data_IF_184105016205
#
_entry.id   IF_184105016205
#
_cell.length_a   1.000
_cell.length_b   1.000
_cell.length_c   1.000
_cell.angle_alpha   90.00
_cell.angle_beta   90.00
_cell.angle_gamma   90.00
#
_symmetry.space_group_name_H-M   'P 1'
#
loop_
_entity.id
_entity.type
_entity.pdbx_description
1 polymer ?
#
# COMPACT_ATOMS: atom_id res chain seq x y z
N UNK A 1 1.09 9.46 29.99
CA UNK A 1 0.76 8.62 28.64
C UNK A 1 -0.57 9.61 28.08
N UNK A 2 -0.63 10.56 26.92
CA UNK A 2 -1.46 11.54 26.15
C UNK A 2 -2.09 10.63 25.23
N UNK A 3 -3.62 10.37 25.24
CA UNK A 3 -4.24 9.66 24.26
C UNK A 3 -4.51 10.64 23.04
N UNK A 4 -3.50 10.80 21.66
CA UNK A 4 -3.43 11.41 21.05
C UNK A 4 -4.83 11.18 20.29
N UNK A 5 -6.04 11.80 20.25
CA UNK A 5 -7.17 11.96 19.44
C UNK A 5 -7.45 11.02 18.69
N UNK A 6 -8.08 9.49 18.40
CA UNK A 6 -8.87 8.59 17.63
C UNK A 6 -9.84 9.57 16.77
N UNK A 7 -9.53 9.89 15.50
CA UNK A 7 -10.14 9.29 14.26
C UNK A 7 -9.68 10.39 13.28
N UNK A 8 -8.89 9.24 12.20
CA UNK A 8 -10.10 8.94 11.44
C UNK A 8 -9.55 7.24 11.41
N UNK A 9 -10.48 6.69 11.40
CA UNK A 9 -10.59 5.17 11.37
C UNK A 9 -10.97 4.96 9.51
N UNK A 10 -11.92 5.64 9.27
CA UNK A 10 -11.99 5.75 7.83
C UNK A 10 -11.16 6.05 6.57
N UNK A 11 -10.34 6.70 6.68
CA UNK A 11 -9.39 6.55 5.67
C UNK A 11 -8.43 5.36 5.90
N UNK A 12 -7.78 5.31 6.74
CA UNK A 12 -7.09 4.16 7.03
C UNK A 12 -8.04 2.25 6.90
N UNK A 13 -8.96 2.42 7.43
CA UNK A 13 -9.80 1.42 6.77
C UNK A 13 -10.03 1.21 5.54
N UNK A 14 -10.27 2.65 4.73
CA UNK A 14 -10.62 2.81 3.24
C UNK A 14 -9.22 2.20 2.82
N UNK A 15 -8.47 3.06 2.75
CA UNK A 15 -7.09 2.36 2.29
C UNK A 15 -6.85 0.75 2.41
N UNK A 16 -6.62 0.04 3.88
CA UNK A 16 -6.24 -1.07 3.96
C UNK A 16 -7.74 -2.07 2.82
N UNK A 17 -9.01 -1.22 2.98
CA UNK A 17 -9.94 -2.16 2.30
C UNK A 17 -9.60 -1.98 0.05
N UNK A 18 -8.94 -0.67 0.10
CA UNK A 18 -8.23 -0.54 -1.66
C UNK A 18 -7.11 -1.27 -1.62
N UNK A 19 -6.70 -1.50 -0.68
CA UNK A 19 -5.34 -2.12 -0.97
C UNK A 19 -5.67 -3.32 -1.30
N UNK A 20 -6.51 -4.41 -0.34
CA UNK A 20 -6.95 -5.71 -0.33
C UNK A 20 -8.15 -6.09 -1.17
N UNK A 21 -8.91 -5.11 -1.45
CA UNK A 21 -10.32 -5.20 -2.66
C UNK A 21 -9.56 -5.21 -3.73
N UNK A 22 -9.41 -3.66 -4.14
CA UNK A 22 -9.47 -2.63 -5.51
C UNK A 22 -7.53 -3.26 -6.16
N UNK A 23 -6.99 -3.07 -5.64
CA UNK A 23 -5.23 -3.19 -5.96
C UNK A 23 -4.81 -4.50 -5.12
N UNK A 24 -5.65 -5.36 -4.91
CA UNK A 24 -5.57 -6.68 -4.14
C UNK A 24 -3.78 -7.64 -5.06
N UNK A 25 -4.05 -7.67 -6.50
CA UNK A 25 -3.21 -7.92 -7.92
C UNK A 25 -1.91 -7.60 -7.60
N UNK A 26 -1.68 -6.16 -7.50
CA UNK A 26 -0.57 -5.43 -7.19
C UNK A 26 0.00 -5.59 -5.93
N UNK A 27 -0.66 -5.28 -4.73
CA UNK A 27 -0.07 -6.04 -3.82
C UNK A 27 0.07 -7.24 -3.37
N UNK A 28 -0.20 -7.82 -3.87
CA UNK A 28 0.03 -9.80 -4.30
C UNK A 28 1.52 -9.27 -5.27
N UNK A 29 1.72 -8.72 -5.91
CA UNK A 29 2.89 -8.91 -6.92
C UNK A 29 3.93 -8.18 -6.12
N UNK A 30 3.71 -6.96 -5.53
CA UNK A 30 4.84 -6.50 -4.85
C UNK A 30 4.83 -7.36 -3.60
N UNK A 31 4.07 -7.92 -2.47
CA UNK A 31 4.66 -8.86 -1.77
C UNK A 31 5.16 -10.29 -2.15
N UNK A 32 5.22 -10.66 -3.06
CA UNK A 32 5.75 -11.96 -4.07
C UNK A 32 7.21 -11.49 -3.68
N UNK A 33 7.44 -10.15 -4.89
CA UNK A 33 8.90 -9.40 -5.16
C UNK A 33 9.27 -9.29 -3.50
N UNK A 34 8.94 -8.81 -2.42
CA UNK A 34 9.30 -8.65 -1.12
C UNK A 34 10.18 -10.05 -0.82
N UNK A 35 9.14 -10.72 -1.01
CA UNK A 35 9.65 -12.75 -0.19
C UNK A 35 10.91 -13.28 -1.05
N UNK A 36 10.71 -12.98 -2.36
CA UNK A 36 11.51 -13.55 -2.75
C UNK A 36 12.99 -12.77 -2.91
N UNK A 37 13.17 -11.58 -2.40
CA UNK A 37 14.11 -10.40 -2.10
C UNK A 37 14.47 -10.53 -0.76
N UNK A 38 13.77 -11.05 0.54
CA UNK A 38 13.50 -10.33 1.79
C UNK A 38 14.80 -10.25 2.18
N UNK A 39 16.06 -11.47 2.02
CA UNK A 39 17.38 -11.43 2.55
C UNK A 39 18.56 -10.22 1.86
N UNK A 40 17.73 -9.97 0.66
CA UNK A 40 18.60 -8.64 -0.15
C UNK A 40 17.82 -7.74 -0.34
N UNK A 41 16.88 -6.90 0.79
CA UNK A 41 15.93 -5.66 0.47
C UNK A 41 17.08 -4.43 0.05
N UNK A 42 16.86 -4.15 -0.99
CA UNK A 42 17.62 -3.20 -1.60
C UNK A 42 16.55 -2.11 -2.31
N UNK A 43 17.00 -0.75 -1.73
CA UNK A 43 16.15 0.56 -2.29
C UNK A 43 15.79 0.12 -4.30
N UNK A 44 15.03 -0.03 -4.55
CA UNK A 44 14.43 0.03 -5.51
C UNK A 44 14.10 -1.16 -6.28
N UNK A 45 14.10 -2.68 -5.48
CA UNK A 45 14.19 -3.79 -5.80
C UNK A 45 12.62 -4.01 -6.58
N UNK A 46 11.61 -3.65 -5.63
CA UNK A 46 10.02 -4.05 -6.37
C UNK A 46 9.60 -2.81 -6.37
N UNK A 47 10.79 -1.38 -7.08
CA UNK A 47 10.09 -0.31 -7.37
C UNK A 47 8.45 -0.73 -8.62
N UNK A 48 8.98 -1.37 -9.20
CA UNK A 48 7.82 -1.32 -10.18
C UNK A 48 6.66 -1.69 -9.74
N UNK A 49 6.52 -3.10 -8.90
CA UNK A 49 5.27 -3.34 -8.34
C UNK A 49 4.71 -2.57 -7.51
N UNK A 50 5.48 -1.73 -6.58
CA UNK A 50 5.11 -0.30 -6.03
C UNK A 50 4.74 0.36 -6.79
N UNK A 51 4.98 1.34 -7.58
CA UNK A 51 4.99 1.86 -8.34
C UNK A 51 3.08 1.82 -9.03
N UNK A 52 3.03 0.72 -9.58
CA UNK A 52 1.55 -0.07 -9.78
C UNK A 52 0.88 0.06 -8.70
N UNK A 53 1.07 -0.74 -7.50
CA UNK A 53 0.14 -0.73 -6.51
C UNK A 53 -0.24 1.01 -6.09
N UNK A 54 1.03 1.83 -5.54
CA UNK A 54 0.97 2.96 -5.17
C UNK A 54 -0.01 3.89 -6.23
N UNK A 55 0.03 3.49 -7.78
CA UNK A 55 -1.06 4.52 -8.27
C UNK A 55 -2.26 4.31 -8.20
N UNK A 56 -2.61 2.66 -8.50
CA UNK A 56 -3.78 2.16 -8.32
C UNK A 56 -4.32 2.82 -6.57
N UNK A 57 -3.87 2.09 -5.80
CA UNK A 57 -3.88 3.15 -4.15
C UNK A 57 -4.10 4.60 -4.83
N UNK A 58 -3.36 5.33 -4.99
CA UNK A 58 -3.57 6.71 -5.27
C UNK A 58 -5.50 7.27 -6.18
N UNK A 59 -5.44 6.19 -7.00
CA UNK A 59 -6.41 6.49 -7.40
C UNK A 59 -8.04 6.00 -6.88
N UNK A 60 -7.66 4.76 -6.35
CA UNK A 60 -8.63 4.51 -5.64
C UNK A 60 -9.51 5.29 -4.08
N UNK A 61 -8.47 6.17 -3.31
CA UNK A 61 -8.18 7.18 -2.30
C UNK A 61 -8.62 8.36 -3.25
N UNK A 62 -8.99 8.41 -4.58
CA UNK A 62 -9.68 9.31 -4.68
C UNK A 62 -8.86 11.33 -4.34
N UNK A 63 -7.67 10.56 -3.70
CA UNK A 63 -6.68 12.48 -3.05
C UNK A 63 -6.21 13.11 -4.47
N UNK A 64 -6.94 13.71 -5.38
CA UNK A 64 -6.30 14.53 -6.49
C UNK A 64 -5.80 15.67 -5.30
N UNK A 65 -4.61 15.74 -5.46
CA UNK A 65 -3.60 16.46 -4.77
C UNK A 65 -2.98 17.73 -5.72
#
# INVERSE_FOLDING_TARGET
>A
MNPATTKPTRPLKRLAFHSTTTCASEASAYGKCIVATYTDVKKDICKAEFVKFAQCLRRAMGRNW
#
